data_IF_688629699295
#
_entry.id   IF_688629699295
#
_cell.length_a   1.000
_cell.length_b   1.000
_cell.length_c   1.000
_cell.angle_alpha   90.00
_cell.angle_beta   90.00
_cell.angle_gamma   90.00
#
_symmetry.space_group_name_H-M   'P 1'
#
loop_
_entity.id
_entity.type
_entity.pdbx_description
1 polymer ?
#
# COMPACT_ATOMS: atom_id res chain seq x y z
N UNK A 1 81.40 -53.00 30.01
CA UNK A 1 80.54 -53.75 29.91
C UNK A 1 78.84 -53.22 29.60
N UNK A 2 78.54 -52.40 28.67
CA UNK A 2 77.10 -52.01 28.42
C UNK A 2 76.21 -52.89 27.26
N UNK A 3 75.27 -52.52 27.83
CA UNK A 3 74.14 -53.62 27.78
C UNK A 3 73.08 -52.49 26.59
N UNK A 4 72.70 -51.94 25.49
CA UNK A 4 72.00 -51.79 25.38
C UNK A 4 70.79 -51.75 24.74
N UNK A 5 70.09 -51.18 25.52
CA UNK A 5 68.52 -51.66 25.62
C UNK A 5 67.57 -51.01 24.21
N UNK A 6 68.05 -51.69 23.36
CA UNK A 6 66.95 -51.53 22.08
C UNK A 6 64.99 -51.56 22.26
N UNK A 7 64.94 -50.10 22.22
CA UNK A 7 63.20 -50.07 22.48
C UNK A 7 62.78 -50.15 21.01
N UNK A 8 62.38 -51.10 20.74
CA UNK A 8 61.54 -51.16 19.45
C UNK A 8 59.95 -50.66 19.11
N UNK A 9 59.81 -49.65 19.33
CA UNK A 9 58.24 -49.42 19.41
C UNK A 9 57.64 -49.75 18.23
N UNK A 10 56.77 -50.76 18.21
CA UNK A 10 56.05 -51.60 17.09
C UNK A 10 55.60 -50.26 16.68
N UNK A 11 55.29 -50.02 15.65
CA UNK A 11 54.49 -49.67 14.01
C UNK A 11 53.68 -50.89 14.37
N UNK A 12 52.35 -50.43 14.56
CA UNK A 12 51.00 -51.30 14.75
C UNK A 12 50.52 -51.00 13.93
N UNK A 13 50.27 -51.76 12.56
CA UNK A 13 49.57 -51.87 11.97
C UNK A 13 47.87 -51.50 11.36
N UNK A 14 47.89 -51.12 10.43
CA UNK A 14 46.70 -50.86 10.40
C UNK A 14 45.50 -51.97 10.41
N UNK A 15 44.35 -51.07 11.85
CA UNK A 15 43.62 -52.50 12.48
C UNK A 15 42.22 -51.72 11.76
N UNK A 16 41.91 -53.05 11.55
CA UNK A 16 39.77 -52.91 11.38
C UNK A 16 39.12 -52.26 12.43
N UNK A 17 38.16 -52.07 12.13
CA UNK A 17 37.40 -51.25 12.84
C UNK A 17 36.49 -52.60 14.07
N UNK A 18 36.49 -52.34 15.37
CA UNK A 18 35.94 -52.74 16.21
C UNK A 18 34.48 -52.23 16.43
N UNK A 19 33.31 -52.53 16.43
CA UNK A 19 32.08 -51.99 16.56
C UNK A 19 32.01 -51.68 17.87
N UNK A 20 32.58 -51.46 18.54
CA UNK A 20 32.63 -50.61 20.45
C UNK A 20 33.13 -49.56 20.11
N UNK A 21 32.83 -48.49 21.18
CA UNK A 21 32.97 -47.21 21.44
C UNK A 21 34.23 -46.74 21.43
N UNK A 22 35.35 -47.44 21.78
CA UNK A 22 36.64 -47.57 21.62
C UNK A 22 37.32 -48.07 20.10
N UNK A 23 36.70 -48.91 19.59
CA UNK A 23 37.26 -49.84 18.66
C UNK A 23 36.97 -48.71 17.13
N UNK A 24 35.84 -48.20 17.53
CA UNK A 24 35.71 -46.90 16.44
C UNK A 24 36.62 -45.75 16.56
N UNK A 25 37.01 -45.11 16.99
CA UNK A 25 37.78 -44.39 17.49
C UNK A 25 39.22 -44.97 17.18
N UNK A 26 39.52 -45.64 17.34
CA UNK A 26 41.11 -46.46 16.85
C UNK A 26 41.02 -47.15 15.98
N UNK A 27 40.05 -46.86 14.98
CA UNK A 27 40.10 -47.54 13.50
C UNK A 27 40.57 -46.42 12.51
N UNK A 28 42.08 -47.09 12.14
CA UNK A 28 42.23 -46.29 11.24
C UNK A 28 43.25 -47.22 9.89
N UNK A 29 42.43 -47.78 9.31
CA UNK A 29 42.24 -48.58 8.42
C UNK A 29 41.36 -48.04 7.21
N UNK A 30 42.09 -47.76 6.50
CA UNK A 30 41.21 -46.70 5.08
C UNK A 30 40.20 -47.79 4.61
N UNK A 31 38.70 -47.32 4.47
CA UNK A 31 37.61 -47.69 3.89
C UNK A 31 36.41 -48.41 4.43
N UNK A 32 35.25 -49.15 4.22
CA UNK A 32 34.17 -49.03 5.06
C UNK A 32 34.33 -50.61 5.53
N UNK A 33 33.77 -50.34 6.97
CA UNK A 33 33.68 -51.56 7.98
C UNK A 33 32.16 -51.52 8.55
N UNK A 34 31.27 -52.63 7.54
CA UNK A 34 30.54 -53.43 8.35
C UNK A 34 30.04 -53.37 9.84
N UNK A 35 29.22 -52.26 10.00
CA UNK A 35 28.70 -53.10 11.80
C UNK A 35 27.64 -54.32 11.23
N UNK A 36 28.30 -55.27 12.36
CA UNK A 36 27.64 -57.04 12.44
C UNK A 36 26.56 -56.51 12.82
N UNK A 37 26.10 -56.18 13.87
CA UNK A 37 24.60 -56.07 14.29
C UNK A 37 23.60 -55.45 13.61
N UNK A 38 24.15 -53.87 12.64
CA UNK A 38 23.19 -53.33 11.69
C UNK A 38 23.57 -53.68 10.16
N UNK A 39 22.47 -54.16 9.78
CA UNK A 39 22.49 -54.62 8.57
C UNK A 39 22.63 -53.36 7.16
N UNK A 40 23.65 -52.68 6.98
CA UNK A 40 23.75 -51.16 5.96
C UNK A 40 24.35 -50.38 7.09
N UNK A 41 24.55 -50.17 7.93
CA UNK A 41 25.68 -49.45 8.67
C UNK A 41 26.80 -49.87 8.68
N UNK A 42 27.52 -49.07 8.29
CA UNK A 42 28.74 -48.60 8.08
C UNK A 42 29.97 -47.70 8.31
N UNK A 43 31.00 -48.33 9.36
CA UNK A 43 32.16 -47.00 9.18
C UNK A 43 32.83 -46.41 8.20
N UNK A 44 32.73 -45.80 7.91
CA UNK A 44 34.22 -45.27 6.69
C UNK A 44 34.95 -44.17 7.53
N UNK A 45 36.12 -44.94 6.72
CA UNK A 45 37.09 -44.54 7.58
C UNK A 45 38.31 -43.75 6.42
N UNK A 46 38.91 -42.55 6.11
CA UNK A 46 39.46 -42.07 5.25
C UNK A 46 40.68 -41.17 5.70
N UNK A 47 41.42 -41.46 4.96
CA UNK A 47 42.65 -40.47 5.25
C UNK A 47 42.29 -38.99 4.80
N UNK A 48 42.69 -38.00 5.53
CA UNK A 48 42.68 -36.72 5.16
C UNK A 48 44.08 -35.86 5.61
N UNK A 49 44.06 -34.87 4.52
CA UNK A 49 45.53 -33.91 5.19
C UNK A 49 45.93 -33.61 6.64
N UNK A 50 44.62 -33.55 6.98
CA UNK A 50 44.16 -33.07 8.59
C UNK A 50 44.36 -34.53 9.67
N UNK A 51 44.88 -35.48 9.23
CA UNK A 51 44.39 -36.94 10.07
C UNK A 51 43.24 -37.91 9.34
N UNK A 52 42.93 -38.40 10.00
CA UNK A 52 42.16 -39.60 9.68
C UNK A 52 40.34 -39.83 9.77
N UNK A 53 39.96 -39.17 9.29
CA UNK A 53 38.30 -38.81 9.49
C UNK A 53 37.18 -40.29 9.01
N UNK A 54 36.73 -40.30 10.24
CA UNK A 54 35.73 -41.15 10.31
C UNK A 54 34.16 -40.93 10.77
N UNK A 55 33.26 -41.20 9.34
CA UNK A 55 31.48 -40.91 9.55
C UNK A 55 30.91 -42.08 9.33
N UNK A 56 30.03 -42.32 9.84
CA UNK A 56 28.77 -42.82 9.32
C UNK A 56 28.09 -43.24 7.90
N UNK A 57 28.21 -44.32 7.60
CA UNK A 57 27.46 -44.60 6.23
C UNK A 57 26.05 -45.61 6.28
N UNK A 58 25.44 -45.07 5.57
CA UNK A 58 24.28 -46.11 5.32
C UNK A 58 23.98 -46.68 3.99
N UNK A 59 24.27 -48.00 3.68
CA UNK A 59 24.40 -48.20 1.82
C UNK A 59 22.60 -49.14 2.09
N UNK A 60 22.24 -48.69 1.30
CA UNK A 60 20.48 -49.48 0.57
C UNK A 60 20.52 -49.48 -0.53
N UNK A 61 19.85 -50.75 -1.18
CA UNK A 61 19.27 -50.78 -2.61
C UNK A 61 17.35 -49.39 -2.23
N UNK A 62 17.69 -48.41 -3.40
CA UNK A 62 16.89 -47.58 -3.10
C UNK A 62 15.17 -48.36 -3.61
N UNK A 63 14.67 -48.28 -2.92
CA UNK A 63 13.14 -49.11 -3.47
C UNK A 63 12.26 -48.41 -4.36
N UNK A 64 12.71 -47.33 -4.91
CA UNK A 64 12.06 -46.30 -6.48
C UNK A 64 12.85 -47.05 -7.29
N UNK A 65 14.33 -46.94 -7.65
CA UNK A 65 15.40 -46.95 -8.78
C UNK A 65 15.86 -48.56 -8.60
N UNK A 66 15.85 -49.02 -7.60
CA UNK A 66 16.62 -50.78 -7.31
C UNK A 66 17.58 -50.37 -7.80
N UNK A 67 18.79 -49.45 -7.00
CA UNK A 67 19.54 -49.13 -7.67
C UNK A 67 20.46 -49.20 -5.66
N UNK A 68 21.78 -50.09 -6.31
CA UNK A 68 22.35 -49.57 -4.72
C UNK A 68 22.85 -48.31 -4.49
N UNK A 69 22.88 -47.28 -3.34
CA UNK A 69 22.73 -45.72 -3.09
C UNK A 69 23.42 -46.09 -1.51
N UNK A 70 24.15 -44.74 -1.52
CA UNK A 70 24.49 -44.58 0.08
C UNK A 70 24.47 -43.02 0.54
N UNK A 71 23.95 -43.22 2.36
CA UNK A 71 24.17 -42.01 2.88
C UNK A 71 24.69 -41.16 3.84
N UNK A 72 25.37 -40.42 3.91
CA UNK A 72 26.03 -40.44 5.24
C UNK A 72 25.08 -39.58 6.13
N UNK A 73 25.30 -40.53 7.44
CA UNK A 73 24.55 -40.50 8.61
C UNK A 73 25.54 -38.94 9.65
N UNK A 74 26.35 -39.04 9.61
CA UNK A 74 27.38 -38.20 10.36
C UNK A 74 28.77 -38.77 10.41
N UNK A 75 29.79 -37.51 11.11
CA UNK A 75 30.83 -38.27 11.56
C UNK A 75 30.98 -38.56 12.92
N UNK A 76 31.74 -39.59 13.52
CA UNK A 76 31.78 -40.02 14.95
C UNK A 76 31.65 -39.27 15.96
N UNK A 77 32.27 -37.99 16.23
CA UNK A 77 32.76 -37.32 16.55
C UNK A 77 30.76 -36.15 17.06
N UNK A 78 30.21 -36.08 16.29
CA UNK A 78 28.79 -35.59 16.85
C UNK A 78 27.82 -36.82 16.97
N UNK A 79 28.65 -38.15 16.34
CA UNK A 79 27.09 -39.81 16.05
C UNK A 79 27.72 -40.64 17.05
N UNK A 80 27.50 -40.73 18.19
CA UNK A 80 27.77 -42.06 18.53
C UNK A 80 27.05 -43.69 17.47
N UNK A 81 27.88 -44.75 18.47
CA UNK A 81 27.52 -45.91 17.49
C UNK A 81 26.16 -46.45 17.84
N UNK A 82 25.51 -46.01 18.83
CA UNK A 82 23.77 -46.12 19.26
C UNK A 82 23.24 -45.15 18.40
N UNK A 83 23.69 -43.95 18.66
CA UNK A 83 22.91 -43.13 17.76
C UNK A 83 22.67 -43.31 16.41
N UNK A 84 23.86 -43.46 15.62
CA UNK A 84 23.94 -44.36 13.91
C UNK A 84 23.39 -45.46 13.68
N UNK A 85 23.30 -46.44 14.92
CA UNK A 85 21.99 -47.67 14.99
C UNK A 85 20.98 -47.15 14.70
N UNK A 86 20.35 -46.39 15.41
CA UNK A 86 18.94 -45.92 15.86
C UNK A 86 18.41 -45.24 14.27
N UNK A 87 19.44 -44.27 13.72
CA UNK A 87 19.06 -43.63 12.61
C UNK A 87 19.27 -44.69 11.70
N UNK A 88 20.23 -45.46 11.68
CA UNK A 88 19.79 -46.58 10.44
C UNK A 88 18.83 -47.00 10.72
N UNK A 89 18.11 -47.59 11.86
CA UNK A 89 17.08 -48.50 11.65
C UNK A 89 15.63 -47.74 10.97
N UNK A 90 15.61 -46.21 11.62
CA UNK A 90 14.27 -45.14 11.15
C UNK A 90 15.01 -44.77 9.39
N UNK A 91 16.16 -45.53 8.84
CA UNK A 91 16.10 -44.91 7.46
C UNK A 91 15.71 -46.15 6.95
N UNK A 92 15.78 -48.00 7.43
CA UNK A 92 15.09 -48.75 7.08
C UNK A 92 13.56 -49.36 7.55
N UNK A 93 13.41 -48.45 8.10
CA UNK A 93 11.56 -48.57 8.02
C UNK A 93 10.91 -47.43 7.13
N UNK A 94 11.77 -46.54 6.48
CA UNK A 94 11.62 -46.11 5.19
C UNK A 94 11.51 -46.73 4.03
N UNK A 95 12.50 -47.51 3.38
CA UNK A 95 12.38 -47.94 2.81
C UNK A 95 11.74 -49.02 2.72
N UNK A 96 11.45 -49.91 4.37
CA UNK A 96 10.18 -50.88 4.14
C UNK A 96 8.90 -50.52 3.61
N UNK A 97 8.94 -49.05 4.27
CA UNK A 97 7.52 -48.06 3.34
C UNK A 97 7.32 -47.65 1.93
N UNK A 98 8.48 -48.12 1.41
CA UNK A 98 8.58 -47.66 -0.08
C UNK A 98 9.34 -46.32 -0.24
N UNK A 99 10.15 -45.92 0.65
CA UNK A 99 10.52 -44.43 0.60
C UNK A 99 11.81 -44.49 0.55
N UNK A 100 12.28 -44.13 -0.30
CA UNK A 100 14.14 -43.71 -0.63
C UNK A 100 14.41 -42.71 0.33
N UNK A 101 15.25 -42.48 1.58
CA UNK A 101 15.52 -41.84 2.41
C UNK A 101 16.38 -40.65 1.45
N UNK A 102 17.19 -41.35 0.62
CA UNK A 102 18.44 -39.72 0.07
C UNK A 102 17.10 -38.84 -0.84
N UNK A 103 15.69 -38.99 -1.58
CA UNK A 103 15.22 -38.61 -2.28
C UNK A 103 13.93 -37.84 -1.40
N UNK A 104 13.83 -38.64 -0.03
CA UNK A 104 13.14 -37.27 0.91
C UNK A 104 14.06 -36.37 1.21
N UNK A 105 15.73 -36.53 1.57
CA UNK A 105 16.06 -35.34 2.08
C UNK A 105 16.41 -34.31 1.02
N UNK A 106 16.68 -35.02 0.13
CA UNK A 106 16.51 -33.84 -1.14
C UNK A 106 15.44 -32.77 -1.17
N UNK A 107 14.10 -33.34 -1.70
CA UNK A 107 13.11 -33.04 -1.64
C UNK A 107 12.84 -32.06 0.03
N UNK A 108 13.40 -32.31 1.19
CA UNK A 108 13.14 -31.57 2.02
C UNK A 108 14.00 -30.47 1.81
N UNK A 109 15.25 -30.63 1.89
CA UNK A 109 16.54 -29.45 1.49
C UNK A 109 15.64 -28.76 0.11
N UNK A 110 15.14 -29.07 -0.82
CA UNK A 110 14.68 -28.38 -2.01
C UNK A 110 13.39 -27.23 -1.71
N UNK A 111 12.73 -28.58 -0.92
CA UNK A 111 11.30 -27.20 -0.11
C UNK A 111 11.80 -26.53 0.39
N UNK A 112 13.00 -26.59 1.52
CA UNK A 112 13.02 -25.60 2.38
C UNK A 112 13.94 -24.65 1.65
N UNK A 113 14.56 -24.44 0.61
CA UNK A 113 15.22 -23.80 -0.19
C UNK A 113 14.48 -22.94 -1.14
N UNK A 114 13.34 -23.33 -1.68
CA UNK A 114 12.14 -22.73 -2.29
C UNK A 114 11.28 -22.24 -1.35
N UNK A 115 11.13 -22.49 -0.40
CA UNK A 115 9.64 -21.50 0.87
C UNK A 115 11.12 -20.47 1.51
N UNK A 116 12.58 -20.44 1.25
CA UNK A 116 13.36 -19.41 1.70
C UNK A 116 13.58 -18.72 0.75
N UNK A 117 13.33 -18.74 -1.04
CA UNK A 117 13.66 -17.90 -2.07
C UNK A 117 12.18 -16.86 -2.42
N UNK A 118 11.31 -17.73 -1.60
CA UNK A 118 9.64 -17.18 -1.66
C UNK A 118 9.42 -16.41 -0.52
N UNK A 119 10.14 -15.83 0.23
CA UNK A 119 10.01 -15.00 1.39
C UNK A 119 10.46 -13.58 1.04
N UNK A 120 9.45 -12.76 1.38
CA UNK A 120 9.89 -11.44 1.29
C UNK A 120 9.16 -10.70 2.63
N UNK A 121 9.90 -9.40 3.06
CA UNK A 121 9.62 -8.89 3.93
C UNK A 121 8.27 -7.71 3.23
N UNK A 122 7.46 -7.38 4.62
CA UNK A 122 6.19 -6.64 3.98
C UNK A 122 6.69 -4.69 3.54
N UNK A 123 7.97 -4.45 4.18
CA UNK A 123 8.23 -3.16 3.29
C UNK A 123 8.69 -3.18 1.80
N UNK A 124 9.40 -4.65 1.81
CA UNK A 124 9.69 -4.76 -0.11
C UNK A 124 8.91 -5.05 -0.77
N UNK A 125 7.94 -5.80 0.41
CA UNK A 125 6.29 -6.37 -0.71
C UNK A 125 5.70 -5.23 -0.64
N UNK A 126 5.76 -3.71 -0.26
CA UNK A 126 4.84 -2.83 -0.04
C UNK A 126 5.40 -2.05 -1.12
N UNK A 127 6.77 -1.79 -1.15
CA UNK A 127 7.04 -0.94 -2.01
C UNK A 127 7.06 -1.53 -3.73
N UNK A 128 7.32 -3.38 -4.04
CA UNK A 128 6.85 -3.73 -5.18
C UNK A 128 5.58 -3.50 -5.23
N UNK A 129 4.69 -3.82 -4.69
CA UNK A 129 3.10 -3.44 -4.87
C UNK A 129 2.89 -1.92 -5.84
N UNK A 130 3.37 -0.99 -4.54
CA UNK A 130 3.46 0.52 -5.08
C UNK A 130 4.01 0.43 -6.47
N UNK A 131 5.22 -0.21 -6.91
CA UNK A 131 5.31 0.16 -8.19
C UNK A 131 4.98 -0.57 -9.29
N UNK A 132 4.12 -1.64 -9.00
CA UNK A 132 3.18 -2.22 -10.04
C UNK A 132 2.04 -1.63 -10.12
N UNK A 133 1.27 -1.33 -8.83
CA UNK A 133 0.06 -0.48 -9.15
C UNK A 133 -0.03 1.42 -9.67
N UNK A 134 1.64 1.37 -10.15
CA UNK A 134 1.82 2.95 -9.85
C UNK A 134 1.10 3.36 -11.87
N UNK A 135 1.29 1.96 -12.03
CA UNK A 135 0.57 2.40 -13.94
C UNK A 135 -0.86 2.65 -13.70
N UNK A 136 -1.21 2.20 -12.76
CA UNK A 136 -3.15 2.31 -12.97
C UNK A 136 -3.46 3.61 -12.07
N UNK A 137 -2.63 4.31 -11.80
CA UNK A 137 -2.50 6.22 -11.20
C UNK A 137 -2.86 6.81 -11.96
N UNK A 138 -3.75 7.63 -12.40
CA UNK A 138 -3.46 9.15 -12.91
C UNK A 138 -3.20 9.92 -11.85
N UNK A 139 -2.47 10.25 -10.99
CA UNK A 139 -2.24 11.11 -10.02
C UNK A 139 -1.29 10.72 -9.20
N UNK A 140 -0.05 11.45 -9.42
CA UNK A 140 1.19 10.86 -8.60
C UNK A 140 1.21 10.98 -6.89
N UNK A 141 0.28 12.08 -6.90
CA UNK A 141 0.09 12.62 -4.97
C UNK A 141 -0.34 11.39 -4.31
N UNK A 142 -1.06 10.36 -5.37
CA UNK A 142 -2.04 9.44 -4.64
C UNK A 142 -0.73 8.58 -4.38
N UNK A 143 0.28 8.01 -5.22
CA UNK A 143 1.60 7.47 -4.72
C UNK A 143 2.12 7.67 -3.54
N UNK A 144 2.52 9.12 -3.85
CA UNK A 144 2.78 9.50 -2.55
C UNK A 144 2.63 9.72 -1.06
N UNK A 145 1.20 9.65 -1.17
CA UNK A 145 0.18 9.03 -0.04
C UNK A 145 0.06 7.93 0.35
N UNK A 146 0.05 6.54 -0.83
CA UNK A 146 0.76 5.82 -0.02
C UNK A 146 1.58 5.60 0.35
N UNK A 147 2.86 5.86 -0.24
CA UNK A 147 4.20 5.56 0.39
C UNK A 147 4.59 5.90 1.38
N UNK A 148 3.90 7.30 1.55
CA UNK A 148 4.34 8.18 3.45
C UNK A 148 3.02 7.29 3.97
N UNK A 149 1.99 7.17 3.98
CA UNK A 149 1.33 6.79 4.95
C UNK A 149 2.28 5.37 5.29
N UNK A 150 2.49 4.50 4.31
CA UNK A 150 2.83 3.14 4.88
C UNK A 150 4.20 2.99 5.46
N UNK A 151 5.03 4.50 5.08
CA UNK A 151 6.45 4.59 6.00
C UNK A 151 5.77 4.76 7.43
N UNK A 152 4.92 5.85 7.20
CA UNK A 152 4.91 6.37 8.85
C UNK A 152 4.22 5.48 9.87
N UNK A 153 2.81 5.21 9.37
CA UNK A 153 2.12 4.14 10.79
C UNK A 153 2.22 2.54 10.57
N UNK A 154 2.84 2.07 9.56
CA UNK A 154 3.27 0.50 9.49
C UNK A 154 4.65 0.10 9.35
N UNK A 155 5.23 0.40 8.43
CA UNK A 155 6.98 -0.03 8.56
C UNK A 155 7.76 0.26 9.68
N UNK A 156 7.44 0.87 10.48
CA UNK A 156 8.10 0.96 11.95
C UNK A 156 7.56 -0.61 12.36
N UNK A 157 6.32 -0.87 12.53
CA UNK A 157 5.79 -2.16 13.51
C UNK A 157 5.97 -3.15 12.76
N UNK A 158 5.57 -3.40 11.31
CA UNK A 158 5.88 -4.38 10.66
C UNK A 158 6.96 -4.66 9.30
N UNK A 159 7.25 -3.67 9.27
CA UNK A 159 7.67 -3.34 7.80
C UNK A 159 9.00 -4.41 7.66
N UNK A 160 9.87 -4.87 8.82
CA UNK A 160 10.75 -5.54 9.20
C UNK A 160 10.37 -7.37 9.17
N UNK A 161 9.19 -7.44 9.45
CA UNK A 161 8.39 -8.91 9.10
C UNK A 161 8.55 -9.27 7.93
N UNK A 162 8.35 -10.77 7.37
CA UNK A 162 8.45 -11.61 6.69
C UNK A 162 6.80 -11.52 6.80
N UNK A 163 5.70 -11.16 5.62
CA UNK A 163 4.74 -11.34 5.14
C UNK A 163 4.01 -12.80 5.67
N UNK A 164 4.39 -13.92 5.65
CA UNK A 164 4.36 -14.59 5.90
C UNK A 164 3.42 -15.18 7.30
N UNK A 165 4.66 -14.29 8.08
CA UNK A 165 4.44 -14.44 9.79
C UNK A 165 4.07 -13.13 10.60
N UNK A 166 3.63 -12.38 9.34
CA UNK A 166 1.87 -11.52 9.85
C UNK A 166 0.90 -12.07 10.74
N UNK A 167 0.63 -12.06 11.15
CA UNK A 167 -1.10 -12.49 11.72
C UNK A 167 -2.00 -11.13 11.81
N UNK A 168 -3.35 -10.96 12.39
CA UNK A 168 -3.87 -10.26 12.47
C UNK A 168 -3.74 -9.21 13.66
N UNK A 169 -3.40 -10.32 14.68
CA UNK A 169 -2.31 -9.28 15.95
C UNK A 169 -1.49 -8.18 15.79
N UNK A 170 -0.74 -8.16 14.70
CA UNK A 170 0.25 -7.84 14.01
C UNK A 170 -0.09 -6.18 13.33
N UNK A 171 -1.07 -6.35 12.41
CA UNK A 171 -1.80 -5.28 11.46
C UNK A 171 -2.94 -4.53 12.80
N UNK A 172 -3.31 -4.89 14.01
CA UNK A 172 -4.26 -4.65 15.03
C UNK A 172 -3.34 -3.96 15.75
N UNK A 173 -2.02 -3.82 16.28
CA UNK A 173 -0.78 -3.41 16.90
C UNK A 173 -0.71 -1.74 16.28
N UNK A 174 -0.64 -2.21 14.28
CA UNK A 174 -0.88 -0.79 13.44
C UNK A 174 -1.52 -0.28 13.61
N UNK A 175 -3.37 -0.71 13.83
CA UNK A 175 -4.11 -0.01 13.60
C UNK A 175 -4.70 0.74 15.25
N UNK A 176 -4.01 0.33 16.21
CA UNK A 176 -4.01 0.87 17.58
C UNK A 176 -2.82 1.74 18.58
N UNK A 177 -1.86 1.71 17.45
CA UNK A 177 -0.49 2.58 17.61
C UNK A 177 -0.95 3.72 18.48
N UNK A 178 -0.62 4.34 19.56
CA UNK A 178 -0.74 5.59 19.66
C UNK A 178 -0.44 6.84 18.98
N UNK A 179 -1.30 7.98 18.94
CA UNK A 179 -1.32 9.11 18.00
C UNK A 179 -0.79 10.15 19.32
N UNK A 180 0.12 11.22 19.14
CA UNK A 180 0.90 11.84 20.06
C UNK A 180 0.40 13.15 19.39
N UNK A 181 0.11 14.11 20.24
CA UNK A 181 -0.09 15.78 19.90
C UNK A 181 1.03 16.91 19.49
N UNK A 182 1.25 17.24 19.02
CA UNK A 182 2.50 18.12 18.98
C UNK A 182 2.99 18.57 20.46
N UNK A 183 2.71 18.23 21.62
CA UNK A 183 3.45 18.65 23.02
C UNK A 183 3.84 17.17 23.20
N UNK A 184 4.08 15.86 22.33
CA UNK A 184 4.31 14.32 22.55
C UNK A 184 3.17 13.99 23.86
N UNK A 185 1.73 14.36 24.27
CA UNK A 185 1.20 13.68 24.69
C UNK A 185 -0.34 12.68 23.88
N UNK A 186 0.01 11.60 24.95
CA UNK A 186 -0.80 10.47 23.59
C UNK A 186 -2.68 11.26 23.90
N UNK A 187 -2.82 11.42 22.48
CA UNK A 187 -4.28 11.76 22.20
C UNK A 187 -5.11 10.39 22.26
N UNK A 188 -4.57 9.26 21.85
CA UNK A 188 -5.17 8.01 21.68
C UNK A 188 -4.76 7.19 20.50
N UNK A 189 -5.75 6.02 20.41
CA UNK A 189 -5.24 4.74 19.34
C UNK A 189 -5.37 5.66 17.59
N UNK A 190 -4.49 4.87 16.63
CA UNK A 190 -4.41 5.27 15.96
C UNK A 190 -6.19 5.48 14.49
N UNK A 191 -6.84 4.21 15.33
CA UNK A 191 -8.02 4.01 15.08
C UNK A 191 -9.13 4.79 15.26
N UNK A 192 -8.75 5.26 16.45
CA UNK A 192 -9.79 5.61 17.24
C UNK A 192 -9.42 7.53 17.01
N UNK A 193 -8.63 8.15 16.76
CA UNK A 193 -8.16 9.49 16.49
C UNK A 193 -8.01 9.52 14.66
N UNK A 194 -7.84 8.96 14.77
CA UNK A 194 -7.37 9.05 12.73
C UNK A 194 -8.27 8.27 11.86
N UNK A 195 -9.02 8.12 12.22
CA UNK A 195 -10.22 6.84 11.78
C UNK A 195 -10.43 6.92 10.47
N UNK A 196 -10.18 7.98 9.46
CA UNK A 196 -10.29 7.54 8.22
C UNK A 196 -8.99 7.47 7.56
N UNK A 197 -7.50 8.16 8.37
CA UNK A 197 -6.80 7.52 7.53
C UNK A 197 -6.51 6.33 8.28
N UNK A 198 -6.83 5.58 9.52
CA UNK A 198 -6.19 4.58 9.91
C UNK A 198 -7.40 3.23 9.02
N UNK A 199 -8.26 3.61 8.71
CA UNK A 199 -9.31 2.63 7.43
C UNK A 199 -8.26 2.76 6.23
N UNK A 200 -7.80 3.72 5.35
CA UNK A 200 -7.27 3.87 4.70
C UNK A 200 -6.17 2.81 4.27
N UNK A 201 -5.17 3.15 5.64
CA UNK A 201 -3.59 2.32 6.08
C UNK A 201 -3.93 1.18 6.15
N UNK A 202 -5.32 0.85 6.35
CA UNK A 202 -6.02 -1.31 6.60
C UNK A 202 -6.01 -1.49 5.33
N UNK A 203 -6.73 -0.46 4.21
CA UNK A 203 -7.00 -0.87 2.90
C UNK A 203 -5.45 -1.19 2.19
N UNK A 204 -4.74 -0.74 2.29
CA UNK A 204 -3.47 -0.33 1.76
C UNK A 204 -2.92 -1.46 2.31
N UNK A 205 -2.98 -2.02 3.44
CA UNK A 205 -2.50 -3.16 4.32
C UNK A 205 -3.13 -4.57 3.50
N UNK A 206 -4.22 -4.70 3.18
CA UNK A 206 -5.02 -5.50 2.51
C UNK A 206 -4.89 -5.76 1.42
N UNK A 207 -4.80 -4.61 0.36
CA UNK A 207 -4.16 -4.66 -0.73
C UNK A 207 -2.35 -5.14 -0.99
N UNK A 208 -2.14 -4.74 -0.41
CA UNK A 208 -0.30 -5.53 0.15
C UNK A 208 -0.87 -7.07 0.17
N UNK A 209 -1.05 -7.61 1.32
CA UNK A 209 -1.42 -8.81 1.22
C UNK A 209 -1.56 -9.63 0.33
N UNK A 210 -2.89 -9.34 -0.41
CA UNK A 210 -3.58 -9.84 -1.71
C UNK A 210 -2.61 -9.80 -2.88
N UNK A 211 -1.76 -8.76 -3.07
CA UNK A 211 -0.77 -8.39 -3.56
C UNK A 211 0.11 -10.17 -3.22
N UNK A 212 0.61 -9.94 -2.37
CA UNK A 212 1.52 -10.98 -1.50
C UNK A 212 1.18 -12.29 -2.08
N UNK A 213 -0.22 -12.48 -2.13
CA UNK A 213 -1.42 -14.14 -2.09
C UNK A 213 -0.83 -14.28 -3.89
N UNK A 214 -1.16 -13.30 -4.30
CA UNK A 214 -1.16 -13.64 -5.96
C UNK A 214 0.43 -13.81 -6.09
N UNK A 215 1.23 -13.82 -5.59
CA UNK A 215 2.98 -13.43 -5.78
C UNK A 215 3.42 -14.92 -5.06
N UNK A 216 2.29 -15.79 -4.15
CA UNK A 216 2.83 -16.83 -3.30
C UNK A 216 3.47 -16.71 -2.64
N UNK A 217 4.15 -15.65 -2.07
CA UNK A 217 4.84 -15.08 -0.88
C UNK A 217 4.64 -15.32 0.25
N UNK A 218 3.31 -16.02 0.65
CA UNK A 218 2.18 -16.22 1.53
C UNK A 218 1.07 -16.89 1.74
N UNK A 219 0.77 -18.15 2.67
CA UNK A 219 -0.66 -19.01 2.00
C UNK A 219 -1.42 -18.28 3.42
N UNK A 220 -3.04 -19.00 3.08
CA UNK A 220 -4.01 -18.73 4.03
C UNK A 220 -4.55 -17.18 3.82
N UNK A 221 -5.53 -16.51 5.05
CA UNK A 221 -6.30 -15.90 4.76
C UNK A 221 -5.32 -14.45 5.21
N UNK A 222 -5.68 -13.17 4.70
CA UNK A 222 -5.77 -11.82 4.80
C UNK A 222 -5.45 -11.20 5.41
N UNK A 223 -4.54 -11.25 6.79
CA UNK A 223 -4.71 -11.15 7.91
C UNK A 223 -5.04 -9.27 8.63
N UNK A 224 -4.92 -8.69 7.09
CA UNK A 224 -5.82 -7.31 6.95
C UNK A 224 -7.75 -7.02 6.57
N UNK A 225 -7.74 -8.50 6.55
CA UNK A 225 -9.72 -8.33 6.17
C UNK A 225 -10.21 -7.73 6.95
N UNK A 226 -11.02 -6.71 6.42
CA UNK A 226 -11.96 -6.55 7.74
C UNK A 226 -13.44 -7.53 8.00
N UNK A 227 -13.73 -7.56 7.22
CA UNK A 227 -15.06 -8.83 7.52
C UNK A 227 -14.18 -10.22 8.17
N UNK A 228 -14.76 -10.47 9.06
CA UNK A 228 -14.94 -12.02 9.42
C UNK A 228 -13.42 -11.80 10.72
N UNK A 229 -12.66 -10.95 10.44
CA UNK A 229 -11.13 -10.66 11.37
C UNK A 229 -11.46 -8.97 12.18
N UNK A 230 -10.96 -8.52 11.36
CA UNK A 230 -10.75 -7.27 11.84
C UNK A 230 -11.64 -6.69 12.97
N UNK A 231 -13.29 -6.62 12.33
CA UNK A 231 -14.45 -6.36 12.22
C UNK A 231 -14.71 -6.79 14.11
N UNK A 232 -14.77 -7.94 14.90
CA UNK A 232 -14.70 -8.31 15.80
C UNK A 232 -13.59 -7.63 16.76
N UNK A 233 -12.20 -7.20 16.09
CA UNK A 233 -11.46 -6.54 17.49
C UNK A 233 -11.29 -5.06 17.24
N UNK A 234 -11.91 -4.37 16.16
CA UNK A 234 -12.23 -3.34 15.94
C UNK A 234 -13.47 -2.15 16.21
N UNK A 235 -13.79 -1.46 16.83
CA UNK A 235 -15.33 -0.80 16.72
C UNK A 235 -15.07 0.02 15.26
N UNK A 236 -16.52 -0.32 14.69
CA UNK A 236 -17.20 0.25 13.27
C UNK A 236 -16.45 1.99 12.78
N UNK A 237 -15.73 2.43 11.96
CA UNK A 237 -14.99 3.47 11.64
C UNK A 237 -16.41 4.34 11.56
N UNK A 238 -17.42 3.92 11.13
CA UNK A 238 -18.62 4.65 11.18
C UNK A 238 -18.98 5.01 11.92
N UNK A 239 -19.31 4.17 13.40
CA UNK A 239 -19.89 4.94 14.88
C UNK A 239 -18.51 5.61 15.67
N UNK A 240 -17.12 5.70 15.16
CA UNK A 240 -16.19 6.50 15.76
C UNK A 240 -16.51 8.16 15.09
N UNK A 241 -16.75 8.26 14.24
CA UNK A 241 -16.32 9.55 13.26
C UNK A 241 -17.14 9.01 11.79
N UNK A 242 -18.76 10.42 12.61
CA UNK A 242 -19.65 10.70 11.35
C UNK A 242 -18.92 11.32 10.65
N UNK A 243 -19.15 10.87 9.27
CA UNK A 243 -19.02 11.52 7.95
C UNK A 243 -19.42 13.37 8.31
N UNK A 244 -18.50 14.31 8.40
CA UNK A 244 -18.97 15.56 8.91
C UNK A 244 -18.71 15.79 7.40
N UNK A 245 -19.75 16.36 6.66
CA UNK A 245 -19.40 17.37 5.45
C UNK A 245 -18.81 18.11 6.17
N UNK A 246 -18.20 19.21 4.59
CA UNK A 246 -17.27 20.41 4.71
C UNK A 246 -18.27 21.39 5.23
N UNK A 247 -17.93 22.46 6.07
CA UNK A 247 -18.98 23.62 6.50
C UNK A 247 -18.86 24.22 5.29
N UNK A 248 -20.13 24.36 5.21
CA UNK A 248 -20.69 25.36 3.46
C UNK A 248 -21.17 26.25 4.21
N UNK A 249 -20.70 27.58 3.50
CA UNK A 249 -21.40 29.33 3.79
C UNK A 249 -22.85 28.95 3.35
N UNK A 250 -23.87 29.83 3.98
CA UNK A 250 -25.43 29.08 3.89
C UNK A 250 -25.63 30.36 2.83
N UNK A 251 -26.58 29.31 1.80
CA UNK A 251 -26.21 30.53 0.44
C UNK A 251 -26.84 31.72 0.97
N UNK A 252 -28.11 32.14 1.49
CA UNK A 252 -28.03 33.63 2.19
C UNK A 252 -26.81 34.33 2.78
N UNK A 253 -25.77 34.32 2.75
CA UNK A 253 -25.01 34.87 2.87
C UNK A 253 -23.94 35.04 2.01
N UNK A 254 -23.88 34.31 0.95
CA UNK A 254 -23.13 34.51 0.08
C UNK A 254 -22.72 35.57 -1.17
N UNK A 255 -23.77 36.40 -1.05
CA UNK A 255 -23.55 37.79 -1.65
C UNK A 255 -22.52 38.86 -0.59
N UNK A 256 -23.00 38.36 0.43
CA UNK A 256 -22.39 39.24 1.85
C UNK A 256 -20.42 38.77 1.75
N UNK A 257 -20.18 37.46 1.34
CA UNK A 257 -19.54 36.92 1.31
C UNK A 257 -18.61 37.37 -0.08
N UNK A 258 -19.26 37.40 -1.48
CA UNK A 258 -18.86 38.37 -2.56
C UNK A 258 -18.19 39.35 -2.46
N UNK A 259 -19.34 40.06 -1.85
CA UNK A 259 -18.59 41.68 -1.00
C UNK A 259 -17.74 41.99 -0.69
N UNK A 260 -17.03 40.92 0.45
CA UNK A 260 -15.99 41.10 1.01
C UNK A 260 -14.95 40.33 0.63
N UNK A 261 -15.01 39.28 -0.76
CA UNK A 261 -13.99 38.95 -1.42
C UNK A 261 -13.47 40.00 -2.08
N UNK A 262 -14.45 40.59 -3.11
CA UNK A 262 -14.36 41.46 -3.77
C UNK A 262 -13.11 43.06 -3.25
N UNK A 263 -13.10 42.65 -1.94
CA UNK A 263 -12.45 44.24 -1.45
C UNK A 263 -10.48 43.81 -1.46
N UNK A 264 -10.39 42.21 -2.25
CA UNK A 264 -9.07 41.76 -2.14
C UNK A 264 -8.93 41.63 -3.63
N UNK A 265 -7.27 42.04 -3.56
CA UNK A 265 -6.87 41.82 -4.79
C UNK A 265 -6.20 40.37 -5.21
N UNK A 266 -5.51 40.00 -6.54
CA UNK A 266 -4.73 39.27 -6.59
C UNK A 266 -5.20 37.88 -7.11
N UNK A 267 -4.50 36.92 -8.06
CA UNK A 267 -4.85 35.77 -8.65
C UNK A 267 -6.04 34.97 -7.47
N UNK A 268 -5.32 34.97 -6.16
CA UNK A 268 -6.24 33.96 -5.38
C UNK A 268 -7.53 34.24 -5.22
N UNK A 269 -8.03 35.59 -5.02
CA UNK A 269 -9.06 36.28 -4.76
C UNK A 269 -9.81 35.82 -6.15
N UNK A 270 -9.92 36.27 -7.24
CA UNK A 270 -10.14 35.71 -8.73
C UNK A 270 -10.15 34.61 -8.75
N UNK A 271 -9.61 34.02 -8.38
CA UNK A 271 -9.30 32.05 -8.39
C UNK A 271 -10.83 31.71 -7.57
N UNK A 272 -10.91 32.43 -6.42
CA UNK A 272 -11.88 31.94 -5.30
C UNK A 272 -13.49 32.36 -5.97
N UNK A 273 -13.37 33.70 -6.52
CA UNK A 273 -14.54 33.71 -7.25
C UNK A 273 -14.94 33.34 -7.99
N UNK A 274 -14.25 33.01 -9.17
CA UNK A 274 -14.49 32.13 -10.49
C UNK A 274 -14.79 30.71 -10.14
N UNK A 275 -14.21 29.96 -9.44
CA UNK A 275 -14.33 28.82 -8.59
C UNK A 275 -16.04 28.61 -7.85
N UNK A 276 -16.63 29.90 -7.64
CA UNK A 276 -18.08 30.15 -7.08
C UNK A 276 -18.64 30.17 -8.13
N UNK A 277 -18.88 31.22 -9.17
CA UNK A 277 -18.96 31.27 -10.07
C UNK A 277 -19.05 30.16 -11.16
N UNK A 278 -18.39 29.48 -11.36
CA UNK A 278 -18.57 27.71 -12.01
C UNK A 278 -18.78 26.87 -11.20
N UNK A 279 -18.90 26.92 -9.93
CA UNK A 279 -19.07 26.01 -9.01
C UNK A 279 -18.14 24.85 -9.37
N UNK A 280 -17.11 24.83 -9.45
CA UNK A 280 -15.83 24.00 -10.15
C UNK A 280 -14.95 23.50 -8.94
N UNK A 281 -14.42 22.45 -8.89
CA UNK A 281 -13.67 22.06 -8.09
C UNK A 281 -11.90 22.72 -8.02
N UNK A 282 -11.49 22.73 -6.95
CA UNK A 282 -10.36 23.82 -6.30
C UNK A 282 -9.29 23.58 -7.32
N UNK A 283 -8.94 22.46 -7.56
CA UNK A 283 -8.38 21.75 -8.99
C UNK A 283 -8.83 22.10 -9.83
N UNK A 284 -9.35 22.44 -10.35
CA UNK A 284 -10.25 22.74 -11.98
C UNK A 284 -9.62 23.72 -12.05
N UNK A 285 -9.90 24.93 -11.04
CA UNK A 285 -9.82 26.08 -11.03
C UNK A 285 -8.46 26.87 -11.08
N UNK A 286 -7.35 25.87 -9.96
CA UNK A 286 -5.89 26.76 -9.77
C UNK A 286 -5.38 25.95 -11.02
N UNK A 287 -5.75 24.82 -11.57
CA UNK A 287 -4.72 24.25 -12.37
C UNK A 287 -5.22 24.79 -14.30
N UNK A 288 -5.90 25.65 -14.38
CA UNK A 288 -6.57 25.75 -15.31
C UNK A 288 -5.89 26.46 -16.68
N UNK A 289 -6.12 26.42 -17.79
CA UNK A 289 -4.99 26.78 -18.66
C UNK A 289 -5.66 27.61 -19.85
N UNK A 290 -5.02 28.89 -20.17
CA UNK A 290 -5.85 29.58 -21.32
C UNK A 290 -6.68 29.02 -22.48
N UNK A 291 -5.62 27.81 -22.96
CA UNK A 291 -6.21 27.20 -24.23
C UNK A 291 -7.53 26.23 -24.10
N UNK A 292 -8.25 26.15 -22.47
CA UNK A 292 -9.10 25.68 -22.15
C UNK A 292 -10.29 26.34 -22.74
N UNK A 293 -10.38 27.30 -22.44
CA UNK A 293 -11.68 28.45 -22.82
C UNK A 293 -11.46 29.02 -23.88
N UNK A 294 -12.98 29.17 -24.39
CA UNK A 294 -13.37 29.32 -25.88
C UNK A 294 -14.50 30.56 -25.45
N UNK A 295 -13.85 31.91 -25.20
CA UNK A 295 -14.01 33.18 -25.05
C UNK A 295 -15.82 33.72 -26.32
N UNK A 296 -15.68 33.41 -27.08
CA UNK A 296 -16.58 33.49 -28.12
C UNK A 296 -17.74 32.37 -27.89
N UNK A 297 -17.76 31.02 -27.61
CA UNK A 297 -18.76 30.27 -27.13
C UNK A 297 -18.82 30.33 -25.73
N UNK A 298 -18.27 31.26 -24.52
CA UNK A 298 -18.45 30.98 -23.55
C UNK A 298 -18.17 29.82 -22.71
N UNK A 299 -17.65 29.47 -22.94
CA UNK A 299 -17.34 27.72 -22.89
C UNK A 299 -15.85 27.84 -22.36
N UNK A 300 -15.87 27.01 -21.11
CA UNK A 300 -14.29 26.45 -20.75
C UNK A 300 -14.79 25.00 -20.43
N UNK A 301 -13.78 24.55 -21.49
CA UNK A 301 -13.89 22.71 -21.49
C UNK A 301 -12.20 22.40 -20.56
N UNK A 302 -12.86 22.07 -20.10
CA UNK A 302 -11.78 21.23 -18.99
C UNK A 302 -11.70 19.74 -19.46
N UNK A 303 -10.40 19.24 -19.83
CA UNK A 303 -9.96 18.06 -20.16
C UNK A 303 -9.99 16.90 -19.14
N UNK A 304 -10.55 15.42 -20.00
CA UNK A 304 -10.49 14.45 -19.28
C UNK A 304 -9.32 14.15 -18.24
N UNK A 305 -8.40 14.58 -18.74
CA UNK A 305 -7.16 14.06 -17.69
C UNK A 305 -7.21 14.53 -16.40
N UNK A 306 -7.90 16.15 -16.34
CA UNK A 306 -8.20 16.88 -15.48
C UNK A 306 -9.12 16.61 -14.55
N UNK A 307 -9.97 15.61 -14.68
CA UNK A 307 -11.33 15.81 -14.27
C UNK A 307 -11.32 14.58 -13.17
N UNK A 308 -12.02 14.18 -12.05
CA UNK A 308 -12.18 13.21 -11.71
C UNK A 308 -13.06 11.95 -11.80
N UNK A 309 -13.92 12.25 -12.44
CA UNK A 309 -14.65 10.75 -13.43
C UNK A 309 -13.75 10.48 -14.81
N UNK A 310 -12.63 11.19 -15.03
CA UNK A 310 -11.89 10.84 -16.57
C UNK A 310 -12.79 10.97 -17.55
N UNK A 311 -13.95 11.96 -17.35
CA UNK A 311 -14.59 12.71 -18.91
C UNK A 311 -14.54 13.84 -19.01
N UNK A 312 -14.24 14.46 -20.06
CA UNK A 312 -14.39 16.07 -20.68
C UNK A 312 -15.49 16.45 -20.06
N UNK A 313 -15.55 17.72 -19.60
CA UNK A 313 -16.78 18.66 -18.71
C UNK A 313 -16.44 19.80 -18.75
N UNK A 314 -17.97 20.29 -19.68
CA UNK A 314 -18.20 21.97 -20.34
C UNK A 314 -18.65 22.64 -19.20
N UNK A 315 -18.13 23.85 -18.88
CA UNK A 315 -18.90 24.72 -18.12
C UNK A 315 -19.41 25.71 -18.86
N UNK A 316 -20.16 26.11 -18.58
CA UNK A 316 -20.31 27.51 -19.30
C UNK A 316 -20.05 28.84 -18.40
N UNK A 317 -19.87 29.80 -19.37
CA UNK A 317 -18.59 30.66 -18.40
C UNK A 317 -20.21 31.92 -18.40
N UNK A 318 -20.29 32.64 -17.35
CA UNK A 318 -21.74 33.68 -17.05
C UNK A 318 -21.04 34.71 -16.91
N UNK A 319 -21.48 36.15 -17.31
CA UNK A 319 -21.29 37.13 -16.95
C UNK A 319 -20.11 37.56 -16.35
N UNK A 320 -20.07 37.28 -15.24
CA UNK A 320 -18.76 37.97 -14.25
C UNK A 320 -17.56 37.25 -14.44
N UNK A 321 -17.46 35.74 -14.87
CA UNK A 321 -16.86 34.84 -15.29
C UNK A 321 -16.07 35.19 -16.53
N UNK A 322 -16.76 36.04 -17.29
CA UNK A 322 -16.52 37.12 -18.35
C UNK A 322 -15.51 37.88 -18.47
N UNK A 323 -16.03 38.81 -17.90
CA UNK A 323 -15.27 39.88 -16.73
C UNK A 323 -13.83 39.44 -16.02
N UNK A 324 -13.97 38.23 -15.49
CA UNK A 324 -12.50 37.85 -14.66
C UNK A 324 -11.66 37.96 -15.93
N UNK A 325 -11.86 36.77 -16.62
CA UNK A 325 -11.24 36.51 -18.05
C UNK A 325 -10.68 37.33 -18.48
N UNK A 326 -11.36 38.90 -18.62
CA UNK A 326 -10.84 39.48 -19.62
C UNK A 326 -9.73 40.43 -18.55
N UNK A 327 -10.32 40.50 -17.64
CA UNK A 327 -8.92 41.40 -16.66
C UNK A 327 -7.90 40.26 -16.68
N UNK A 328 -7.71 39.16 -16.35
CA UNK A 328 -6.39 38.24 -16.23
C UNK A 328 -6.11 37.94 -17.62
N UNK A 329 -6.80 38.28 -19.12
CA UNK A 329 -6.01 38.39 -20.44
C UNK A 329 -5.01 39.32 -20.11
N UNK A 330 -5.45 40.35 -19.70
CA UNK A 330 -4.31 41.69 -19.48
C UNK A 330 -2.96 41.83 -18.69
N UNK A 331 -3.08 40.57 -17.73
CA UNK A 331 -2.33 40.03 -16.48
C UNK A 331 -1.43 38.89 -17.08
N UNK A 332 -1.42 38.27 -18.42
CA UNK A 332 -1.07 37.06 -18.73
C UNK A 332 0.25 37.17 -18.80
N UNK A 333 0.97 35.73 -17.55
CA UNK A 333 2.30 35.46 -17.74
C UNK A 333 2.74 34.69 -18.47
N UNK A 334 1.65 33.18 -18.48
CA UNK A 334 2.00 32.08 -19.05
C UNK A 334 0.64 31.03 -19.42
N UNK A 335 1.01 29.82 -19.36
CA UNK A 335 0.00 29.14 -19.97
C UNK A 335 -1.56 29.10 -18.77
N UNK A 336 -1.01 29.16 -17.67
CA UNK A 336 -1.98 29.34 -16.61
C UNK A 336 -3.07 30.39 -16.48
N UNK A 337 -4.18 29.95 -16.20
CA UNK A 337 -5.09 31.04 -15.57
C UNK A 337 -4.77 31.92 -14.77
N UNK A 338 -4.16 31.31 -13.69
CA UNK A 338 -3.88 31.76 -12.40
C UNK A 338 -2.43 31.24 -12.00
N UNK A 339 -1.58 32.03 -12.73
CA UNK A 339 -0.05 31.43 -11.94
C UNK A 339 0.52 31.49 -10.84
N UNK A 340 1.46 31.08 -10.31
CA UNK A 340 1.88 31.34 -8.96
C UNK A 340 2.96 32.54 -8.95
N UNK A 341 2.79 33.17 -8.07
CA UNK A 341 3.61 34.35 -7.99
C UNK A 341 5.50 33.90 -7.39
N UNK A 342 5.38 32.84 -6.85
CA UNK A 342 6.56 32.38 -6.09
C UNK A 342 7.48 31.56 -7.47
N UNK A 343 6.37 31.02 -8.37
CA UNK A 343 7.10 29.55 -9.64
C UNK A 343 6.78 30.29 -10.80
N UNK A 344 6.99 31.09 -11.88
CA UNK A 344 6.89 31.59 -13.37
C UNK A 344 5.86 30.52 -14.28
N UNK A 345 6.25 29.01 -13.71
CA UNK A 345 6.04 28.11 -14.85
C UNK A 345 4.91 27.21 -13.65
N UNK A 346 4.72 27.32 -12.47
CA UNK A 346 3.33 26.84 -12.13
C UNK A 346 2.39 27.35 -11.51
N UNK A 347 1.07 27.06 -11.77
CA UNK A 347 -0.37 27.45 -11.26
C UNK A 347 -0.39 27.53 -9.67
N UNK A 348 -1.20 28.52 -9.22
CA UNK A 348 -1.37 28.68 -7.45
C UNK A 348 -1.38 27.61 -6.83
N UNK A 349 -0.85 27.08 -5.40
CA UNK A 349 -1.14 26.10 -4.61
C UNK A 349 -2.05 25.95 -4.32
N UNK A 350 -2.24 24.51 -3.75
CA UNK A 350 -3.84 23.69 -3.56
C UNK A 350 -4.50 24.60 -2.03
N UNK A 351 -3.22 25.45 -1.59
CA UNK A 351 -3.72 26.37 -0.47
C UNK A 351 -3.97 27.40 -0.48
N UNK A 352 -3.90 28.15 -1.90
CA UNK A 352 -4.08 29.32 -2.14
C UNK A 352 -5.41 30.02 -2.02
N UNK A 353 -6.57 28.79 -2.76
CA UNK A 353 -7.82 29.70 -2.29
C UNK A 353 -8.79 29.41 -0.16
N UNK A 354 -7.73 28.58 -0.19
CA UNK A 354 -8.35 28.17 1.28
C UNK A 354 -7.51 29.71 2.51
N UNK A 355 -6.53 29.70 1.97
CA UNK A 355 -5.40 31.00 2.70
C UNK A 355 -6.09 32.40 2.53
N UNK A 356 -6.86 32.14 0.98
CA UNK A 356 -7.59 34.08 0.47
C UNK A 356 -8.76 33.62 1.61
N UNK A 357 -9.67 32.80 2.07
CA UNK A 357 -10.77 32.52 2.85
C UNK A 357 -10.15 32.93 4.55
N UNK A 358 -9.09 32.32 4.66
CA UNK A 358 -8.65 32.70 5.91
C UNK A 358 -8.33 34.21 6.38
N UNK A 359 -7.93 35.08 4.91
CA UNK A 359 -7.86 36.52 5.10
C UNK A 359 -9.02 36.94 5.73
N UNK A 360 -10.02 36.53 5.83
CA UNK A 360 -11.31 37.13 5.88
C UNK A 360 -12.10 36.71 7.10
N UNK A 361 -11.71 36.76 8.11
CA UNK A 361 -11.73 36.12 9.71
C UNK A 361 -13.46 35.69 9.50
N UNK A 362 -14.22 36.30 9.33
CA UNK A 362 -15.62 35.97 9.45
C UNK A 362 -16.01 35.03 8.89
N UNK A 363 -15.35 34.68 7.90
CA UNK A 363 -15.40 32.90 7.07
C UNK A 363 -14.31 31.93 7.34
N UNK A 364 -13.68 32.07 8.34
CA UNK A 364 -12.53 31.29 8.25
C UNK A 364 -12.82 29.64 9.06
N UNK A 365 -14.03 29.48 9.19
CA UNK A 365 -14.65 27.90 9.37
C UNK A 365 -14.52 27.25 8.08
N UNK A 366 -14.90 28.13 7.08
CA UNK A 366 -15.92 27.32 5.72
C UNK A 366 -14.21 27.11 4.63
N UNK A 367 -14.99 26.31 4.04
CA UNK A 367 -13.34 25.85 3.04
C UNK A 367 -13.68 25.74 1.28
N UNK A 368 -13.21 26.22 0.30
CA UNK A 368 -13.83 26.28 -0.86
C UNK A 368 -14.19 25.25 -1.41
N UNK A 369 -14.43 23.85 -1.33
CA UNK A 369 -15.34 22.96 -1.61
C UNK A 369 -16.78 23.46 -1.19
N UNK A 370 -17.31 24.15 0.55
CA UNK A 370 -18.38 23.77 0.48
C UNK A 370 -18.97 24.97 -0.19
N UNK A 371 -18.38 25.93 -0.73
CA UNK A 371 -19.63 26.54 -1.91
C UNK A 371 -19.88 25.72 -2.70
N UNK A 372 -19.69 24.42 -3.66
CA UNK A 372 -20.21 23.88 -4.33
C UNK A 372 -21.98 23.06 -3.60
N UNK A 373 -21.51 22.94 -1.84
CA UNK A 373 -22.73 22.43 -1.66
C UNK A 373 -23.70 24.03 -1.49
N UNK A 374 -23.26 25.07 -1.12
CA UNK A 374 -23.65 26.26 -0.77
C UNK A 374 -24.23 26.65 -2.69
N UNK A 375 -24.03 26.41 -3.69
CA UNK A 375 -24.69 26.16 -4.88
C UNK A 375 -25.74 25.32 -5.27
N UNK A 376 -25.50 24.22 -4.82
CA UNK A 376 -26.63 22.86 -4.94
C UNK A 376 -27.89 23.42 -3.62
N UNK A 377 -27.81 23.90 -2.45
CA UNK A 377 -28.49 24.35 -1.54
C UNK A 377 -29.47 25.13 -2.37
N UNK A 378 -28.69 26.70 -2.65
CA UNK A 378 -29.39 27.59 -3.46
C UNK A 378 -30.31 27.19 -4.61
N UNK A 379 -29.58 26.16 -5.80
CA UNK A 379 -30.27 25.92 -6.62
C UNK A 379 -31.77 25.08 -6.24
N UNK A 380 -31.18 23.91 -5.26
CA UNK A 380 -32.88 23.23 -4.51
C UNK A 380 -33.80 23.71 -4.21
N UNK A 381 -33.33 25.11 -3.52
CA UNK A 381 -34.28 25.87 -2.79
C UNK A 381 -34.94 26.74 -3.29
N UNK A 382 -34.16 27.60 -3.76
CA UNK A 382 -35.16 29.25 -4.66
C UNK A 382 -35.27 28.67 -6.16
N UNK A 383 -34.81 27.62 -6.91
CA UNK A 383 -35.14 27.87 -8.71
C UNK A 383 -36.11 26.28 -8.62
N UNK A 384 -36.58 26.31 -9.73
CA UNK A 384 -37.13 25.31 -10.74
C UNK A 384 -36.10 24.76 -11.68
N UNK A 385 -34.88 24.76 -11.55
CA UNK A 385 -34.22 23.36 -12.22
C UNK A 385 -33.99 21.99 -11.69
N UNK A 386 -34.28 21.14 -12.83
CA UNK A 386 -34.36 20.08 -12.35
C UNK A 386 -32.62 19.50 -11.57
N UNK A 387 -33.06 18.66 -10.67
CA UNK A 387 -31.50 18.16 -9.97
C UNK A 387 -30.60 17.29 -10.66
N UNK A 388 -30.97 17.30 -11.73
CA UNK A 388 -29.95 16.75 -12.99
C UNK A 388 -29.01 17.54 -13.62
N UNK A 389 -30.16 18.90 -13.84
CA UNK A 389 -29.14 20.25 -14.36
C UNK A 389 -27.97 19.94 -13.56
N UNK A 390 -28.48 20.34 -11.89
CA UNK A 390 -27.68 20.79 -11.33
C UNK A 390 -26.44 20.06 -11.18
N UNK A 391 -26.59 18.49 -10.92
CA UNK A 391 -25.35 17.65 -10.70
C UNK A 391 -24.37 17.15 -11.77
N UNK A 392 -25.24 18.12 -12.89
CA UNK A 392 -24.42 18.14 -13.94
C UNK A 392 -23.36 18.91 -14.14
N UNK A 393 -24.04 20.60 -13.70
CA UNK A 393 -23.09 21.68 -13.56
C UNK A 393 -22.01 21.43 -12.47
N UNK A 394 -22.38 20.27 -11.46
CA UNK A 394 -21.88 20.07 -10.10
C UNK A 394 -20.66 18.60 -11.04
N UNK A 395 -20.69 18.84 -12.72
CA UNK A 395 -19.93 17.49 -12.63
C UNK A 395 -19.67 16.23 -11.62
N UNK A 396 -20.71 15.68 -10.92
CA UNK A 396 -20.96 14.60 -11.00
C UNK A 396 -21.55 13.70 -11.16
N UNK A 397 -21.28 12.43 -10.82
CA UNK A 397 -21.27 10.87 -11.76
C UNK A 397 -22.66 10.65 -11.20
N UNK A 398 -23.57 10.27 -12.54
CA UNK A 398 -24.93 9.66 -12.14
C UNK A 398 -24.79 8.35 -11.86
N UNK A 399 -25.15 7.65 -10.60
CA UNK A 399 -24.69 6.50 -10.02
C UNK A 399 -25.67 5.37 -10.98
N UNK A 400 -27.06 5.62 -11.66
CA UNK A 400 -27.74 4.71 -12.47
C UNK A 400 -26.66 4.70 -13.47
N UNK A 401 -26.08 3.27 -13.99
CA UNK A 401 -25.20 3.03 -15.21
C UNK A 401 -26.28 2.89 -16.19
N UNK A 402 -27.50 2.77 -16.29
CA UNK A 402 -28.54 2.49 -17.67
C UNK A 402 -29.05 3.96 -17.78
N UNK A 403 -29.07 4.66 -17.22
CA UNK A 403 -29.53 6.28 -16.83
C UNK A 403 -27.77 7.11 -17.70
N UNK A 404 -27.33 6.73 -17.44
CA UNK A 404 -26.39 7.45 -17.38
C UNK A 404 -25.45 6.50 -19.10
N UNK A 405 -25.77 5.79 -19.58
CA UNK A 405 -25.72 5.52 -20.90
C UNK A 405 -26.64 5.65 -22.22
N UNK A 406 -27.98 6.35 -21.32
CA UNK A 406 -28.70 7.39 -22.49
C UNK A 406 -28.90 8.60 -22.67
N UNK A 407 -27.69 9.21 -21.77
CA UNK A 407 -27.20 10.39 -22.10
C UNK A 407 -26.27 10.92 -22.86
N UNK A 408 -26.71 11.85 -23.88
CA UNK A 408 -26.16 11.97 -24.98
C UNK A 408 -25.38 13.50 -24.71
N UNK A 409 -26.30 14.08 -24.20
CA UNK A 409 -26.59 15.62 -24.09
C UNK A 409 -25.74 16.16 -22.90
N UNK A 410 -25.18 17.26 -22.55
CA UNK A 410 -24.80 17.80 -21.80
C UNK A 410 -25.51 18.77 -20.71
N UNK A 411 -26.86 18.95 -21.45
CA UNK A 411 -27.52 20.32 -21.38
C UNK A 411 -26.85 21.81 -21.30
N UNK A 412 -26.24 22.09 -21.91
CA UNK A 412 -24.97 23.24 -22.02
C UNK A 412 -26.04 24.65 -21.65
N UNK A 413 -26.69 24.48 -23.08
CA UNK A 413 -27.98 25.50 -22.77
C UNK A 413 -28.92 25.96 -21.40
N UNK A 414 -29.10 24.81 -20.63
CA UNK A 414 -29.94 25.05 -19.57
C UNK A 414 -28.99 25.09 -18.22
N UNK A 415 -27.45 24.72 -18.29
CA UNK A 415 -26.69 25.04 -17.39
C UNK A 415 -26.28 26.44 -17.36
N UNK A 416 -26.24 26.97 -18.93
CA UNK A 416 -25.73 28.10 -19.02
C UNK A 416 -26.77 29.19 -18.21
N UNK A 417 -28.47 29.04 -18.64
CA UNK A 417 -29.03 29.91 -18.14
C UNK A 417 -29.02 29.30 -16.06
N UNK A 418 -28.79 28.37 -15.86
CA UNK A 418 -28.68 28.42 -14.65
C UNK A 418 -27.61 28.76 -13.67
N UNK A 419 -26.51 29.29 -14.31
CA UNK A 419 -25.20 29.65 -14.23
C UNK A 419 -25.83 31.36 -14.28
N UNK A 420 -26.04 32.00 -15.03
CA UNK A 420 -26.35 33.77 -15.09
C UNK A 420 -27.32 33.49 -13.85
N UNK A 421 -28.27 32.84 -13.46
CA UNK A 421 -29.48 33.07 -12.53
C UNK A 421 -28.71 32.98 -11.06
N UNK A 422 -27.50 32.04 -11.24
CA UNK A 422 -26.39 32.31 -10.18
C UNK A 422 -25.84 33.04 -9.85
N UNK A 423 -25.22 33.91 -10.90
CA UNK A 423 -24.79 35.23 -10.76
C UNK A 423 -25.50 36.29 -10.40
N UNK A 424 -26.76 36.65 -10.63
CA UNK A 424 -27.84 37.35 -10.33
C UNK A 424 -27.71 37.27 -8.86
N UNK A 425 -28.29 35.79 -8.50
CA UNK A 425 -28.18 35.72 -7.18
C UNK A 425 -27.27 36.52 -6.55
N UNK A 426 -26.28 35.95 -6.67
CA UNK A 426 -24.96 37.10 -6.07
C UNK A 426 -24.65 38.19 -5.81
N UNK A 427 -25.14 38.56 -6.61
CA UNK A 427 -25.25 40.24 -7.05
C UNK A 427 -26.51 40.87 -6.41
N UNK A 428 -27.30 40.08 -5.67
CA UNK A 428 -28.73 41.09 -5.19
C UNK A 428 -28.10 40.70 -3.55
N UNK A 429 -28.47 42.11 -3.18
CA UNK A 429 -28.42 41.78 -1.36
C UNK A 429 -29.11 40.98 -0.39
N UNK A 430 -28.32 40.64 0.46
CA UNK A 430 -28.59 39.95 1.38
C UNK A 430 -30.29 39.41 1.65
N UNK A 431 -29.93 37.76 1.33
CA UNK A 431 -31.34 37.67 1.53
C UNK A 431 -32.34 37.22 2.27
N UNK A 432 -32.75 38.59 2.69
CA UNK A 432 -34.09 38.82 3.51
C UNK A 432 -35.31 37.68 3.52
N UNK A 433 -35.18 36.24 4.21
CA UNK A 433 -36.62 35.63 4.10
C UNK A 433 -37.44 36.37 5.44
N UNK A 434 -38.48 36.84 4.34
CA UNK A 434 -39.86 37.22 4.88
C UNK A 434 -40.30 35.96 5.49
N UNK A 435 -40.23 36.28 6.99
CA UNK A 435 -40.59 34.95 7.96
C UNK A 435 -42.71 35.73 7.84
#
# INVERSE_FOLDING_TARGET
MSANHDDKQGVKGPRKASFTARGIISANKPGYHADPENKGLYLQVTNTPSGIARSWIFRFTSPITLKRREMGIGPIESCSLANARLKALDLRRLILDGTDPLEQRIAKRSNAIEANVHTITFAAAAERCIQAKKVEWSNSKHQDQWTSTINKFVSPIIGKLRVDHISTSHVVRVLEQDIKNKNGEVEGTFWNVRTETATRVRQRIEVIFDWCKAHQYMQGENPARYQGALSHLLPKASKIKKSIHHPALPFQRIGEFISDLRTHSGFSALALELLILTASRTSEVIEAKWDEFDLEAKVWTIPAERMKAGKEHRVPLNTRAMEILGQLKEMRVNSYLFPSTLHKDRPLSNMALLSMMRKIPKYGEYVPHGFRSTFRDWAAETTEYSNETVELALAHTIKNKAEAAYRRQDQLDKRARLMEDWVSFLKAAPYLKKF
#
